data_IF_083551276405
#
_entry.id   IF_083551276405
#
_cell.length_a   1.000
_cell.length_b   1.000
_cell.length_c   1.000
_cell.angle_alpha   90.00
_cell.angle_beta   90.00
_cell.angle_gamma   90.00
#
_symmetry.space_group_name_H-M   'P 1'
#
loop_
_entity.id
_entity.type
_entity.pdbx_description
1 polymer ?
#
# COMPACT_ATOMS: atom_id res chain seq x y z
N UNK A 1 64.51 -4.72 29.35
CA UNK A 1 63.27 -5.26 28.74
C UNK A 1 62.02 -5.09 29.35
N UNK A 2 62.04 -4.95 30.74
CA UNK A 2 61.31 -4.91 32.15
C UNK A 2 60.51 -3.47 32.11
N UNK A 3 60.95 -2.28 31.18
CA UNK A 3 60.14 -1.15 31.59
C UNK A 3 59.29 -0.94 30.14
N UNK A 4 59.37 -2.04 29.20
CA UNK A 4 58.71 -1.44 28.31
C UNK A 4 57.12 -2.52 28.39
N UNK A 5 57.30 -3.64 28.74
CA UNK A 5 56.40 -4.55 29.26
C UNK A 5 55.40 -4.36 30.69
N UNK A 6 56.07 -2.90 31.56
CA UNK A 6 54.89 -2.53 32.11
C UNK A 6 54.53 -1.14 31.98
N UNK A 7 54.91 -0.81 31.06
CA UNK A 7 54.11 0.37 29.71
C UNK A 7 52.91 0.38 29.32
N UNK A 8 53.46 -1.18 28.37
CA UNK A 8 52.66 -2.19 27.37
C UNK A 8 51.50 -2.65 28.35
N UNK A 9 51.45 -2.94 29.68
CA UNK A 9 50.41 -3.17 30.68
C UNK A 9 49.88 -2.10 30.94
N UNK A 10 49.95 -0.95 31.61
CA UNK A 10 49.38 0.45 31.89
C UNK A 10 48.36 1.18 30.55
N UNK A 11 48.78 0.94 29.64
CA UNK A 11 48.16 1.28 28.09
C UNK A 11 47.01 0.08 27.71
N UNK A 12 47.17 -0.88 27.94
CA UNK A 12 46.22 -1.89 27.62
C UNK A 12 45.16 -1.30 28.91
N UNK A 13 45.80 -1.67 30.60
CA UNK A 13 44.93 -1.58 31.25
C UNK A 13 43.76 0.07 31.12
N UNK A 14 44.33 1.21 30.29
CA UNK A 14 43.56 2.51 30.38
C UNK A 14 42.48 2.18 29.02
N UNK A 15 43.29 1.54 28.24
CA UNK A 15 42.29 1.23 27.05
C UNK A 15 41.18 0.49 28.03
N UNK A 16 41.32 -0.73 28.14
CA UNK A 16 40.15 -1.23 28.60
C UNK A 16 39.33 -0.48 30.00
N UNK A 17 39.87 0.41 30.83
CA UNK A 17 39.13 1.13 31.11
C UNK A 17 38.65 2.10 30.85
N UNK A 18 38.73 3.38 29.69
CA UNK A 18 38.02 3.69 28.33
C UNK A 18 36.52 2.96 28.07
N UNK A 19 36.86 1.64 27.20
CA UNK A 19 36.08 1.14 26.70
C UNK A 19 35.11 0.49 27.86
N UNK A 20 35.12 0.15 28.70
CA UNK A 20 34.27 -0.11 30.13
C UNK A 20 33.59 1.33 30.40
N UNK A 21 33.67 2.77 30.34
CA UNK A 21 33.38 4.05 30.34
C UNK A 21 32.86 4.05 29.12
N UNK A 22 32.81 3.65 27.81
CA UNK A 22 31.65 3.46 26.76
C UNK A 22 30.71 3.05 26.83
N UNK A 23 31.11 1.85 26.83
CA UNK A 23 29.77 0.49 26.96
C UNK A 23 28.52 1.38 28.33
N UNK A 24 29.35 1.74 29.42
CA UNK A 24 28.43 1.86 30.27
C UNK A 24 27.56 3.41 29.92
N UNK A 25 28.06 3.87 28.87
CA UNK A 25 27.23 5.25 28.62
C UNK A 25 26.15 4.56 27.45
N UNK A 26 26.63 3.52 26.78
CA UNK A 26 25.96 3.02 25.70
C UNK A 26 24.61 2.17 26.25
N UNK A 27 25.21 1.44 27.26
CA UNK A 27 24.10 1.03 27.83
C UNK A 27 22.64 2.10 28.60
N UNK A 28 23.50 3.07 29.27
CA UNK A 28 22.36 4.20 29.42
C UNK A 28 21.82 4.88 28.85
N UNK A 29 22.47 4.92 27.28
CA UNK A 29 21.35 5.21 26.53
C UNK A 29 20.66 4.50 25.54
N UNK A 30 20.99 3.56 25.79
CA UNK A 30 19.75 2.22 25.76
C UNK A 30 18.49 2.00 26.27
N UNK A 31 18.88 2.21 28.08
CA UNK A 31 18.02 2.32 29.01
C UNK A 31 17.11 3.53 28.73
N UNK A 32 17.29 4.58 28.45
CA UNK A 32 16.97 5.86 27.98
C UNK A 32 15.81 5.49 26.83
N UNK A 33 16.47 5.15 25.79
CA UNK A 33 15.44 5.20 24.48
C UNK A 33 14.99 3.66 24.99
N UNK A 34 14.78 2.81 25.24
CA UNK A 34 13.84 2.04 26.08
C UNK A 34 12.81 2.14 26.51
N UNK A 35 12.78 3.11 27.57
CA UNK A 35 11.92 3.49 28.03
C UNK A 35 11.31 4.85 27.66
N UNK A 36 11.31 5.41 26.68
CA UNK A 36 10.48 6.31 25.95
C UNK A 36 10.47 5.46 25.04
N UNK A 37 10.50 4.49 24.04
CA UNK A 37 10.05 3.85 23.27
C UNK A 37 8.41 3.26 23.84
N UNK A 38 8.59 2.45 25.34
CA UNK A 38 7.57 2.28 26.15
C UNK A 38 6.43 3.18 26.24
N UNK A 39 7.15 4.22 26.45
CA UNK A 39 6.19 5.57 26.81
C UNK A 39 5.26 5.87 25.21
N UNK A 40 5.92 5.87 24.50
CA UNK A 40 5.44 6.24 22.91
C UNK A 40 4.54 5.18 22.50
N UNK A 41 4.69 3.62 22.95
CA UNK A 41 3.89 2.71 22.64
C UNK A 41 2.67 2.64 23.44
N UNK A 42 2.74 3.17 24.90
CA UNK A 42 1.41 2.93 25.84
C UNK A 42 0.43 3.97 25.09
N UNK A 43 1.65 5.76 24.80
CA UNK A 43 0.49 6.67 24.19
C UNK A 43 -0.51 5.89 22.91
N UNK A 44 0.45 5.19 22.11
CA UNK A 44 -0.07 5.26 20.88
C UNK A 44 -1.17 3.87 20.98
N UNK A 45 -1.21 2.73 21.81
CA UNK A 45 -2.20 1.99 22.34
C UNK A 45 -3.26 2.63 23.28
N UNK A 46 -3.10 4.04 24.17
CA UNK A 46 -4.51 4.61 24.29
C UNK A 46 -4.82 5.32 23.33
N UNK A 47 -4.21 6.18 22.20
CA UNK A 47 -4.63 6.65 21.57
C UNK A 47 -5.69 6.06 20.05
N UNK A 48 -5.27 4.77 20.15
CA UNK A 48 -5.70 3.60 19.32
C UNK A 48 -6.54 2.90 20.37
N UNK A 49 -7.17 2.87 21.05
CA UNK A 49 -7.87 1.96 21.93
C UNK A 49 -9.05 1.84 20.86
N UNK A 50 -8.77 0.52 20.32
CA UNK A 50 -9.39 -0.09 19.52
C UNK A 50 -10.90 -0.55 20.06
N UNK A 51 -12.19 0.75 19.92
CA UNK A 51 -13.32 0.26 20.80
C UNK A 51 -13.70 -0.76 19.38
N UNK A 52 -14.25 -1.84 20.03
CA UNK A 52 -15.56 -2.75 19.32
C UNK A 52 -16.87 -2.11 18.75
N UNK A 53 -16.48 -0.73 19.24
CA UNK A 53 -17.53 0.18 18.77
C UNK A 53 -17.74 -0.45 16.84
N UNK A 54 -17.06 -0.11 16.01
CA UNK A 54 -17.12 -0.42 14.82
C UNK A 54 -17.86 -1.50 14.59
N UNK A 55 -17.16 -2.88 14.88
CA UNK A 55 -18.11 -4.35 15.10
C UNK A 55 -19.15 -4.57 15.33
N UNK A 56 -19.58 -3.43 16.52
CA UNK A 56 -20.83 -3.43 16.85
C UNK A 56 -21.84 -2.91 16.07
N UNK A 57 -21.14 -1.74 15.42
CA UNK A 57 -22.37 -0.78 15.03
C UNK A 57 -22.24 -1.60 13.58
N UNK A 58 -21.14 -2.14 13.11
CA UNK A 58 -21.93 -2.98 11.72
C UNK A 58 -22.54 -4.47 11.83
N UNK A 59 -22.34 -4.94 13.25
CA UNK A 59 -23.20 -5.78 13.84
C UNK A 59 -24.87 -5.70 13.64
N UNK A 60 -25.06 -4.46 14.25
CA UNK A 60 -26.69 -4.00 14.23
C UNK A 60 -26.59 -3.11 13.18
N UNK A 61 -26.14 -2.81 12.25
CA UNK A 61 -26.68 -2.47 10.67
C UNK A 61 -26.48 -3.44 9.72
N UNK A 62 -26.04 -5.02 9.74
CA UNK A 62 -26.45 -6.11 9.35
C UNK A 62 -28.13 -6.31 9.35
N UNK A 63 -28.62 -6.58 10.96
CA UNK A 63 -29.43 -7.26 11.50
C UNK A 63 -30.96 -5.93 10.90
N UNK A 64 -30.80 -4.87 10.77
CA UNK A 64 -31.84 -4.10 10.48
C UNK A 64 -32.52 -4.17 9.10
N UNK A 65 -31.50 -4.92 7.98
CA UNK A 65 -32.22 -5.08 6.86
C UNK A 65 -32.51 -6.71 6.81
N UNK A 66 -33.75 -6.16 6.72
CA UNK A 66 -34.86 -8.08 6.64
C UNK A 66 -34.07 -8.66 6.14
N UNK A 67 -34.55 -9.64 5.88
CA UNK A 67 -34.51 -11.27 5.31
C UNK A 67 -34.56 -10.99 3.92
N UNK A 68 -33.67 -11.08 3.18
CA UNK A 68 -33.48 -12.22 2.06
C UNK A 68 -32.50 -12.43 1.05
N UNK A 69 -31.77 -13.59 0.93
CA UNK A 69 -31.07 -14.00 -0.21
C UNK A 69 -29.94 -14.06 -0.01
N UNK A 70 -29.15 -14.91 -0.64
CA UNK A 70 -27.86 -15.60 -0.57
C UNK A 70 -27.34 -14.76 -2.08
N UNK A 71 -26.51 -14.07 -2.00
CA UNK A 71 -25.44 -13.56 -3.03
C UNK A 71 -25.05 -12.66 -3.79
N UNK A 72 -23.97 -11.99 -3.32
CA UNK A 72 -22.92 -11.34 -3.34
C UNK A 72 -21.87 -10.75 -2.41
N UNK A 73 -21.13 -11.45 -2.05
CA UNK A 73 -20.15 -10.12 -1.11
C UNK A 73 -18.75 -9.95 -2.15
N UNK A 74 -18.99 -9.44 -3.01
CA UNK A 74 -17.69 -9.20 -3.78
C UNK A 74 -17.82 -7.55 -3.97
N UNK A 75 -18.85 -6.75 -3.59
CA UNK A 75 -18.93 -5.24 -3.38
C UNK A 75 -18.39 -4.67 -2.27
N UNK A 76 -18.36 -5.34 -0.90
CA UNK A 76 -18.67 -4.85 -0.08
C UNK A 76 -17.05 -4.38 0.46
N UNK A 77 -16.33 -4.96 0.03
CA UNK A 77 -14.35 -5.21 -0.09
C UNK A 77 -14.02 -3.84 -0.80
N UNK A 78 -14.46 -4.10 -2.22
CA UNK A 78 -14.00 -2.85 -3.40
C UNK A 78 -14.12 -1.89 -2.63
N UNK A 79 -15.68 -1.24 -2.13
CA UNK A 79 -16.09 0.08 -1.79
C UNK A 79 -15.05 0.15 -0.27
N UNK A 80 -15.09 -0.66 0.52
CA UNK A 80 -14.27 -0.82 1.90
C UNK A 80 -12.78 -0.10 1.36
N UNK A 81 -12.33 -0.48 0.68
CA UNK A 81 -10.52 -0.44 0.04
C UNK A 81 -10.95 1.16 -0.68
N UNK A 82 -11.96 1.32 -1.91
CA UNK A 82 -11.79 2.64 -2.29
C UNK A 82 -11.81 3.78 -1.09
N UNK A 83 -12.98 3.45 -0.33
CA UNK A 83 -13.15 4.43 1.06
C UNK A 83 -11.76 4.58 1.62
N UNK A 84 -10.86 3.67 1.82
CA UNK A 84 -9.87 3.88 2.85
C UNK A 84 -8.39 4.88 1.81
N UNK A 85 -8.40 4.33 0.49
CA UNK A 85 -7.93 5.13 -0.54
C UNK A 85 -7.92 7.07 -0.37
N UNK A 86 -9.29 7.03 -0.86
CA UNK A 86 -9.91 8.19 -0.76
C UNK A 86 -9.57 9.02 0.76
N UNK A 87 -9.81 8.57 1.64
CA UNK A 87 -9.42 8.70 2.54
C UNK A 87 -8.03 9.40 3.28
N UNK A 88 -6.92 8.61 2.51
CA UNK A 88 -5.78 8.96 3.18
C UNK A 88 -5.14 9.34 1.74
N UNK A 89 -5.59 10.03 0.74
CA UNK A 89 -5.52 11.43 -0.55
C UNK A 89 -6.28 12.11 0.58
N UNK A 90 -7.36 12.33 0.98
CA UNK A 90 -7.86 13.33 1.71
C UNK A 90 -7.14 14.27 2.35
N UNK A 91 -6.22 13.14 3.31
CA UNK A 91 -5.25 13.58 4.99
C UNK A 91 -4.30 14.21 3.44
N UNK A 92 -3.16 13.39 3.13
CA UNK A 92 -2.62 13.81 1.92
C UNK A 92 -2.75 15.40 1.82
N UNK A 93 -3.86 15.78 1.02
CA UNK A 93 -4.04 17.49 0.39
C UNK A 93 -4.55 18.39 1.69
N UNK A 94 -4.97 17.97 2.76
CA UNK A 94 -5.25 18.48 4.04
C UNK A 94 -4.46 19.57 4.51
N UNK A 95 -3.26 19.24 4.34
CA UNK A 95 -2.12 19.90 5.00
C UNK A 95 -1.14 20.89 3.70
N UNK A 96 -1.68 20.72 2.11
CA UNK A 96 -1.11 21.29 1.35
C UNK A 96 -1.37 23.12 1.62
N UNK A 97 -1.00 23.59 1.32
CA UNK A 97 -0.67 25.23 0.89
C UNK A 97 -1.43 25.28 -0.38
N UNK A 98 -1.95 26.38 -1.01
CA UNK A 98 -2.70 26.69 -2.73
C UNK A 98 -1.31 26.43 -3.33
N UNK A 99 -0.40 26.96 -2.98
CA UNK A 99 1.23 26.62 -4.13
C UNK A 99 1.20 25.49 -4.54
N UNK A 100 1.00 24.68 -3.29
CA UNK A 100 1.15 23.30 -3.54
C UNK A 100 0.43 22.40 -4.23
N UNK A 101 -1.02 23.17 -3.74
CA UNK A 101 -2.25 22.48 -4.69
C UNK A 101 -2.06 22.96 -6.47
N UNK A 102 -1.85 24.17 -5.96
CA UNK A 102 -1.46 24.55 -8.00
C UNK A 102 -0.52 24.13 -8.86
N UNK A 103 0.85 23.83 -8.20
CA UNK A 103 1.32 22.52 -8.83
C UNK A 103 0.83 21.40 -9.19
N UNK A 104 0.40 20.57 -7.69
CA UNK A 104 -0.19 19.51 -8.66
C UNK A 104 -1.01 19.65 -9.89
N UNK A 105 -2.27 20.64 -9.55
CA UNK A 105 -2.98 20.76 -10.76
C UNK A 105 -2.44 20.64 -12.15
N UNK A 106 -1.11 21.56 -12.38
CA UNK A 106 -0.32 21.88 -13.66
C UNK A 106 0.20 20.59 -13.96
N UNK A 107 0.72 19.40 -12.99
CA UNK A 107 0.88 18.15 -13.25
C UNK A 107 0.11 17.22 -13.23
N UNK A 108 -0.99 17.04 -12.50
CA UNK A 108 -2.10 16.32 -12.83
C UNK A 108 -2.90 16.68 -14.56
N UNK A 109 -2.86 18.00 -14.59
CA UNK A 109 -3.39 18.73 -15.63
C UNK A 109 -5.34 19.28 -15.42
N UNK A 110 -5.54 19.04 -14.02
CA UNK A 110 -7.12 19.45 -13.12
C UNK A 110 -6.83 21.22 -13.40
N UNK A 111 -7.80 21.81 -13.82
CA UNK A 111 -7.93 23.67 -13.82
C UNK A 111 -8.40 23.77 -12.54
N UNK A 112 -7.53 24.58 -11.79
CA UNK A 112 -7.98 25.02 -10.42
C UNK A 112 -9.21 25.93 -10.16
N UNK A 113 -9.78 25.61 -9.53
CA UNK A 113 -11.40 26.09 -9.12
C UNK A 113 -11.50 26.92 -7.76
N UNK A 114 -12.42 26.16 -6.77
CA UNK A 114 -12.12 26.53 -4.93
C UNK A 114 -11.21 25.49 -4.67
N UNK A 115 -10.29 25.89 -3.85
CA UNK A 115 -9.16 24.64 -3.00
C UNK A 115 -9.53 23.65 -2.63
N UNK A 116 -10.86 23.38 -2.01
CA UNK A 116 -11.64 22.56 -1.36
C UNK A 116 -12.19 21.84 -2.69
N UNK A 117 -12.96 22.03 -3.54
CA UNK A 117 -13.46 21.25 -5.21
C UNK A 117 -12.23 20.37 -5.55
N UNK A 118 -11.11 21.46 -5.92
CA UNK A 118 -9.74 21.07 -6.46
C UNK A 118 -9.07 19.53 -5.60
N UNK A 119 -9.05 19.49 -4.45
CA UNK A 119 -8.54 18.56 -3.70
C UNK A 119 -9.47 17.76 -3.55
N UNK A 120 -10.56 17.73 -3.86
CA UNK A 120 -11.77 16.83 -3.77
C UNK A 120 -11.33 16.28 -5.01
N UNK A 121 -11.26 16.87 -6.44
CA UNK A 121 -11.23 16.00 -7.40
C UNK A 121 -9.65 15.38 -7.80
N UNK A 122 -8.66 15.93 -6.92
CA UNK A 122 -7.73 15.32 -7.36
C UNK A 122 -7.42 14.09 -6.22
N UNK A 123 -8.38 14.47 -5.33
CA UNK A 123 -8.32 13.09 -4.20
C UNK A 123 -9.10 11.76 -5.06
N UNK A 124 -10.29 12.40 -6.17
CA UNK A 124 -10.92 10.89 -6.48
C UNK A 124 -10.05 10.24 -7.73
N UNK A 125 -8.90 11.61 -8.59
CA UNK A 125 -8.88 10.98 -10.04
C UNK A 125 -7.60 10.18 -9.61
N UNK A 126 -6.93 10.30 -8.01
CA UNK A 126 -5.98 9.62 -7.81
C UNK A 126 -6.23 8.41 -7.43
N UNK A 127 -7.20 8.01 -6.58
CA UNK A 127 -8.15 6.95 -5.98
C UNK A 127 -8.78 6.17 -7.50
N UNK A 128 -9.15 6.67 -8.04
CA UNK A 128 -9.72 5.88 -9.41
C UNK A 128 -8.55 5.31 -10.09
N UNK A 129 -7.33 5.98 -10.12
CA UNK A 129 -6.10 5.30 -11.05
C UNK A 129 -5.45 4.60 -10.48
N UNK A 130 -5.29 4.09 -8.96
CA UNK A 130 -5.02 3.51 -7.92
C UNK A 130 -6.16 1.99 -8.29
N UNK A 131 -7.34 2.42 -8.45
CA UNK A 131 -8.05 1.25 -8.25
C UNK A 131 -8.15 0.55 -9.40
N UNK A 132 -7.83 1.30 -10.41
CA UNK A 132 -7.84 0.93 -12.02
C UNK A 132 -6.33 -0.30 -12.05
N UNK A 133 -5.30 0.21 -11.81
CA UNK A 133 -4.05 -0.52 -11.41
C UNK A 133 -3.65 -1.58 -10.99
N UNK A 134 -4.79 -1.67 -9.89
CA UNK A 134 -4.86 -2.98 -9.03
C UNK A 134 -6.21 -3.94 -9.60
N UNK A 135 -6.97 -3.40 -10.69
CA UNK A 135 -7.61 -4.34 -11.03
C UNK A 135 -6.97 -5.04 -12.45
N UNK A 136 -5.85 -4.55 -13.20
CA UNK A 136 -5.01 -4.67 -14.62
C UNK A 136 -4.02 -6.12 -13.96
N UNK A 137 -3.77 -5.71 -12.53
CA UNK A 137 -2.71 -6.73 -11.79
C UNK A 137 -3.48 -7.99 -11.05
N UNK A 138 -5.20 -7.73 -10.93
CA UNK A 138 -6.02 -8.78 -10.72
C UNK A 138 -6.19 -9.80 -12.22
N UNK A 139 -6.43 -9.32 -13.78
CA UNK A 139 -6.85 -9.98 -14.62
C UNK A 139 -5.74 -10.59 -15.25
N UNK A 140 -4.50 -9.93 -14.99
CA UNK A 140 -3.24 -10.63 -15.56
C UNK A 140 -3.00 -11.44 -14.57
N UNK A 141 -3.38 -11.93 -13.27
CA UNK A 141 -3.28 -12.83 -12.36
C UNK A 141 -4.36 -13.93 -12.52
N UNK A 142 -5.58 -13.64 -13.45
CA UNK A 142 -6.58 -14.34 -13.84
C UNK A 142 -6.30 -15.12 -15.12
N UNK A 143 -5.15 -14.05 -16.10
CA UNK A 143 -5.33 -14.91 -17.43
C UNK A 143 -4.09 -16.23 -17.74
N UNK A 144 -3.21 -16.54 -16.62
CA UNK A 144 -2.97 -17.62 -16.69
C UNK A 144 -3.37 -18.70 -16.19
N UNK A 145 -3.64 -19.91 -17.07
CA UNK A 145 -4.15 -21.00 -16.91
C UNK A 145 -5.46 -20.71 -17.77
N UNK A 146 -6.01 -21.45 -19.50
CA UNK A 146 -5.35 -22.57 -19.21
C UNK A 146 -5.07 -22.89 -20.96
N UNK A 147 -4.26 -23.32 -21.20
CA UNK A 147 -4.08 -23.62 -22.66
C UNK A 147 -4.64 -25.20 -22.72
N UNK A 148 -5.77 -25.18 -23.20
CA UNK A 148 -6.13 -26.10 -24.21
C UNK A 148 -5.27 -26.63 -25.51
N UNK A 149 -4.55 -27.95 -25.12
CA UNK A 149 -4.13 -27.94 -26.85
C UNK A 149 -5.05 -29.13 -27.02
N UNK A 150 -6.27 -28.03 -27.52
CA UNK A 150 -7.05 -29.00 -28.94
C UNK A 150 -5.96 -29.82 -29.74
N UNK A 151 -5.94 -31.24 -30.19
CA UNK A 151 -5.69 -31.79 -31.08
C UNK A 151 -5.93 -31.55 -32.07
N UNK A 152 -5.74 -31.10 -33.41
CA UNK A 152 -5.89 -30.51 -34.33
C UNK A 152 -5.71 -31.76 -35.47
N UNK A 153 -6.38 -32.38 -36.13
CA UNK A 153 -6.90 -33.63 -36.67
C UNK A 153 -7.88 -33.43 -38.11
N UNK A 154 -7.96 -32.21 -38.35
CA UNK A 154 -9.45 -32.54 -39.36
C UNK A 154 -8.83 -32.02 -40.84
N UNK A 155 -9.24 -32.80 -42.00
CA UNK A 155 -8.62 -33.14 -43.19
C UNK A 155 -9.35 -31.95 -44.07
N UNK A 156 -8.11 -31.89 -44.83
CA UNK A 156 -8.75 -31.73 -46.98
C UNK A 156 -9.69 -29.75 -47.38
N UNK A 157 -8.63 -29.44 -47.76
CA UNK A 157 -9.08 -28.53 -48.30
C UNK A 157 -8.45 -28.30 -49.82
N UNK A 158 -8.96 -28.84 -50.96
CA UNK A 158 -8.41 -28.26 -52.15
C UNK A 158 -9.48 -28.55 -53.35
N UNK A 159 -10.18 -27.86 -53.98
CA UNK A 159 -11.32 -27.75 -54.80
C UNK A 159 -11.13 -26.41 -55.73
N UNK A 160 -10.66 -25.43 -56.37
CA UNK A 160 -10.67 -24.31 -57.07
C UNK A 160 -10.98 -24.76 -58.52
N UNK A 161 -11.67 -23.37 -58.88
CA UNK A 161 -11.69 -22.53 -60.09
C UNK A 161 -11.86 -23.79 -61.60
N UNK A 162 -12.45 -23.75 -62.68
CA UNK A 162 -13.03 -22.20 -63.08
C UNK A 162 -13.91 -22.44 -64.13
N UNK A 163 -15.07 -21.58 -63.72
CA UNK A 163 -16.17 -21.32 -65.19
C UNK A 163 -15.74 -20.28 -66.15
N UNK A 164 -16.14 -21.04 -67.29
CA UNK A 164 -16.06 -20.18 -68.78
C UNK A 164 -17.11 -20.79 -69.73
N UNK A 165 -17.71 -19.70 -69.37
CA UNK A 165 -18.98 -19.86 -70.80
C UNK A 165 -19.10 -18.42 -71.59
N UNK A 166 -19.29 -18.06 -73.09
CA UNK A 166 -19.63 -17.92 -74.14
C UNK A 166 -18.46 -17.80 -74.89
N UNK A 167 -19.14 -17.78 -76.23
CA UNK A 167 -19.20 -17.15 -76.76
C UNK A 167 -19.02 -17.79 -78.60
N UNK A 168 -20.37 -18.43 -79.10
CA UNK A 168 -20.68 -18.35 -80.78
C UNK A 168 -19.65 -18.33 -81.68
#
# INVERSE_FOLDING_TARGET
MRLIELNGRRVVEQELERAREKQKEDERELERLIAEMSKLEMEKKFRCGDTNLKTKLDEVAGCSARKTDKGKKLAGSVLSKRDRILRDERKNLRNLTKKEVMVICEKEGIEYSKMETTKEEIANMRTERLMEQEQDENDEARAVTIHEVDGDGGEDSGKIEASESAAS
#
